data_IF_126975638943
#
_entry.id   IF_126975638943
#
_cell.length_a   1.000
_cell.length_b   1.000
_cell.length_c   1.000
_cell.angle_alpha   90.00
_cell.angle_beta   90.00
_cell.angle_gamma   90.00
#
_symmetry.space_group_name_H-M   'P 1'
#
loop_
_entity.id
_entity.type
_entity.pdbx_description
1 polymer ?
#
# COMPACT_ATOMS: atom_id res chain seq x y z
N UNK A 1 2.72 -99.68 -18.15
CA UNK A 1 2.02 -99.56 -16.67
C UNK A 1 2.80 -98.32 -15.80
N UNK A 2 1.84 -97.25 -15.56
CA UNK A 2 2.42 -95.92 -14.67
C UNK A 2 2.88 -97.37 -13.52
N UNK A 3 4.14 -97.69 -13.26
CA UNK A 3 4.43 -97.95 -12.03
C UNK A 3 4.30 -97.44 -11.20
N UNK A 4 3.73 -96.97 -9.97
CA UNK A 4 3.83 -96.10 -8.77
C UNK A 4 5.05 -96.56 -8.07
N UNK A 5 6.57 -96.08 -8.67
CA UNK A 5 7.38 -96.31 -7.79
C UNK A 5 7.99 -95.39 -6.80
N UNK A 6 8.67 -95.52 -5.85
CA UNK A 6 9.46 -94.73 -4.95
C UNK A 6 10.25 -93.48 -5.60
N UNK A 7 11.17 -93.54 -6.84
CA UNK A 7 11.31 -92.89 -7.66
C UNK A 7 10.57 -91.82 -7.69
N UNK A 8 9.32 -91.95 -7.83
CA UNK A 8 8.49 -90.63 -8.30
C UNK A 8 7.71 -90.10 -7.47
N UNK A 9 7.77 -90.83 -6.46
CA UNK A 9 7.45 -90.06 -5.31
C UNK A 9 9.07 -89.16 -4.21
N UNK A 10 10.21 -89.49 -5.19
CA UNK A 10 11.61 -88.57 -4.40
C UNK A 10 11.29 -87.76 -5.56
N UNK A 11 10.95 -87.69 -7.08
CA UNK A 11 10.69 -86.76 -8.00
C UNK A 11 9.88 -85.54 -7.94
N UNK A 12 8.23 -86.22 -6.90
CA UNK A 12 7.64 -85.15 -6.26
C UNK A 12 8.19 -84.11 -5.16
N UNK A 13 8.71 -84.74 -4.45
CA UNK A 13 9.38 -84.15 -3.41
C UNK A 13 10.49 -83.15 -3.71
N UNK A 14 11.61 -83.59 -4.79
CA UNK A 14 12.23 -82.68 -5.45
C UNK A 14 11.78 -81.73 -6.19
N UNK A 15 10.69 -81.74 -6.76
CA UNK A 15 9.96 -81.24 -7.58
C UNK A 15 9.46 -79.42 -6.11
N UNK A 16 8.78 -80.06 -5.15
CA UNK A 16 8.66 -79.22 -4.33
C UNK A 16 9.54 -78.56 -3.32
N UNK A 17 11.00 -79.43 -3.11
CA UNK A 17 11.80 -78.39 -2.71
C UNK A 17 12.85 -77.39 -3.87
N UNK A 18 12.50 -77.76 -5.18
CA UNK A 18 13.15 -76.26 -6.24
C UNK A 18 11.69 -75.49 -6.19
N UNK A 19 10.47 -75.63 -5.79
CA UNK A 19 9.49 -74.68 -5.71
C UNK A 19 9.71 -73.91 -5.15
N UNK A 20 9.61 -74.69 -3.81
CA UNK A 20 10.10 -73.36 -2.28
C UNK A 20 11.70 -72.72 -2.48
N UNK A 21 12.62 -73.28 -3.02
CA UNK A 21 13.58 -72.31 -3.60
C UNK A 21 13.56 -71.04 -4.54
N UNK A 22 12.31 -71.95 -5.34
CA UNK A 22 12.28 -70.52 -6.98
C UNK A 22 11.25 -69.36 -5.81
N UNK A 23 10.47 -70.13 -5.21
CA UNK A 23 9.25 -68.87 -4.34
C UNK A 23 10.70 -68.23 -3.13
N UNK A 24 11.63 -68.74 -3.02
CA UNK A 24 12.07 -67.89 -1.70
C UNK A 24 12.96 -66.79 -3.22
N UNK A 25 13.91 -67.57 -4.04
CA UNK A 25 14.72 -66.63 -4.66
C UNK A 25 14.23 -66.26 -5.77
N UNK A 26 13.10 -65.92 -6.39
CA UNK A 26 12.65 -65.42 -7.78
C UNK A 26 11.27 -64.96 -7.45
N UNK A 27 10.15 -65.49 -7.39
CA UNK A 27 9.33 -65.30 -6.93
C UNK A 27 8.94 -63.59 -6.28
N UNK A 28 8.94 -64.52 -5.17
CA UNK A 28 8.92 -63.10 -4.69
C UNK A 28 10.06 -62.15 -4.22
N UNK A 29 11.45 -61.69 -4.48
CA UNK A 29 12.19 -60.72 -4.97
C UNK A 29 11.38 -59.77 -6.12
N UNK A 30 11.30 -60.72 -7.14
CA UNK A 30 10.66 -59.92 -8.82
C UNK A 30 9.65 -59.11 -8.22
N UNK A 31 8.45 -60.11 -7.64
CA UNK A 31 7.01 -59.11 -6.94
C UNK A 31 7.43 -57.77 -6.40
N UNK A 32 8.51 -58.08 -4.83
CA UNK A 32 8.67 -56.81 -4.52
C UNK A 32 9.33 -55.89 -5.08
N UNK A 33 10.12 -56.18 -6.04
CA UNK A 33 10.59 -55.14 -6.99
C UNK A 33 9.38 -54.51 -7.93
N UNK A 34 8.40 -54.92 -8.62
CA UNK A 34 7.51 -54.77 -9.23
C UNK A 34 6.62 -53.75 -8.33
N UNK A 35 6.54 -54.23 -7.51
CA UNK A 35 5.60 -52.99 -6.05
C UNK A 35 6.43 -51.97 -5.73
N UNK A 36 7.48 -51.98 -5.30
CA UNK A 36 8.46 -50.88 -5.14
C UNK A 36 8.20 -50.21 -6.29
N UNK A 37 8.70 -50.36 -7.70
CA UNK A 37 8.33 -49.75 -8.63
C UNK A 37 7.02 -48.65 -8.39
N UNK A 38 6.29 -49.74 -8.69
CA UNK A 38 4.94 -48.81 -8.34
C UNK A 38 4.55 -47.75 -7.52
N UNK A 39 5.17 -48.25 -6.23
CA UNK A 39 4.86 -47.37 -5.09
C UNK A 39 5.75 -46.12 -5.15
N UNK A 40 6.64 -46.35 -5.78
CA UNK A 40 7.68 -45.33 -6.41
C UNK A 40 6.98 -43.55 -7.40
N UNK A 41 6.80 -44.90 -8.53
CA UNK A 41 5.94 -43.90 -9.59
C UNK A 41 4.80 -43.24 -8.91
N UNK A 42 3.49 -43.67 -8.30
CA UNK A 42 2.81 -43.55 -7.77
C UNK A 42 2.85 -42.45 -6.83
N UNK A 43 4.36 -42.60 -6.06
CA UNK A 43 4.41 -41.70 -5.10
C UNK A 43 4.78 -40.07 -5.47
N UNK A 44 5.75 -40.48 -6.58
CA UNK A 44 6.05 -39.53 -7.33
C UNK A 44 4.90 -38.52 -7.90
N UNK A 45 3.78 -39.13 -8.60
CA UNK A 45 2.59 -38.60 -9.21
C UNK A 45 2.22 -37.87 -8.23
N UNK A 46 1.79 -38.52 -6.65
CA UNK A 46 0.97 -37.67 -5.91
C UNK A 46 2.12 -36.36 -5.04
N UNK A 47 3.17 -37.02 -5.22
CA UNK A 47 4.31 -35.48 -4.87
C UNK A 47 3.73 -34.42 -6.03
N UNK A 48 3.81 -34.52 -6.87
CA UNK A 48 4.13 -33.75 -8.02
C UNK A 48 2.45 -32.94 -8.55
N UNK A 49 1.87 -34.01 -8.10
CA UNK A 49 0.28 -33.04 -8.04
C UNK A 49 -0.05 -32.42 -6.61
N UNK A 50 0.75 -32.62 -5.30
CA UNK A 50 0.70 -32.33 -4.47
C UNK A 50 1.21 -30.79 -4.61
N UNK A 51 2.85 -31.06 -5.39
CA UNK A 51 3.56 -30.13 -5.82
C UNK A 51 2.51 -28.64 -6.23
N UNK A 52 1.92 -29.25 -7.72
CA UNK A 52 1.63 -28.03 -8.63
C UNK A 52 -0.01 -27.60 -7.69
N UNK A 53 -0.90 -28.50 -6.97
CA UNK A 53 -1.55 -27.26 -5.87
C UNK A 53 -1.47 -26.51 -4.84
N UNK A 54 0.47 -26.43 -4.34
CA UNK A 54 0.76 -25.76 -3.60
C UNK A 54 0.96 -24.74 -4.16
N UNK A 55 1.35 -24.67 -5.66
CA UNK A 55 1.93 -23.68 -6.26
C UNK A 55 1.02 -22.55 -6.88
N UNK A 56 -0.16 -23.93 -7.53
CA UNK A 56 -1.43 -23.02 -7.72
C UNK A 56 -2.16 -22.66 -5.97
N UNK A 57 -2.19 -22.47 -5.06
CA UNK A 57 -2.55 -21.95 -4.48
C UNK A 57 -1.85 -20.57 -3.60
N UNK A 58 -0.06 -20.77 -4.11
CA UNK A 58 0.70 -20.04 -3.50
C UNK A 58 0.82 -18.24 -4.52
N UNK A 59 0.38 -19.14 -5.93
CA UNK A 59 0.28 -18.09 -7.17
C UNK A 59 -1.05 -16.80 -6.67
N UNK A 60 -2.24 -17.41 -6.30
CA UNK A 60 -3.69 -17.21 -6.14
C UNK A 60 -3.26 -16.11 -5.25
N UNK A 61 -2.43 -16.88 -3.58
CA UNK A 61 -2.52 -15.83 -2.75
C UNK A 61 -1.52 -14.82 -3.02
N UNK A 62 -0.61 -14.66 -3.23
CA UNK A 62 0.26 -14.09 -4.25
C UNK A 62 -0.15 -12.29 -5.06
N UNK A 63 -0.62 -13.62 -6.30
CA UNK A 63 -1.95 -12.57 -6.49
C UNK A 63 -2.58 -11.58 -6.23
N UNK A 64 -3.51 -12.01 -5.33
CA UNK A 64 -4.36 -11.47 -4.13
C UNK A 64 -3.88 -10.45 -3.24
N UNK A 65 -2.75 -11.01 -3.38
CA UNK A 65 -2.19 -9.46 -2.41
C UNK A 65 -1.62 -8.56 -2.89
N UNK A 66 -0.79 -8.87 -3.82
CA UNK A 66 -0.25 -8.17 -5.02
C UNK A 66 -1.32 -6.76 -5.14
N UNK A 67 -2.62 -7.05 -5.51
CA UNK A 67 -3.96 -6.92 -6.30
C UNK A 67 -4.18 -5.83 -4.85
N UNK A 68 -4.73 -6.25 -3.79
CA UNK A 68 -5.00 -5.41 -2.50
C UNK A 68 -3.95 -4.65 -1.80
N UNK A 69 -2.35 -4.77 -2.44
CA UNK A 69 -1.54 -3.75 -1.73
C UNK A 69 -1.67 -2.58 -2.96
N UNK A 70 -1.53 -2.91 -4.42
CA UNK A 70 -1.79 -1.79 -5.60
C UNK A 70 -3.24 -1.15 -5.14
N UNK A 71 -4.54 -1.83 -4.89
CA UNK A 71 -5.60 -0.68 -4.39
C UNK A 71 -5.33 -0.44 -2.86
N UNK A 72 -4.74 -0.86 -2.03
CA UNK A 72 -4.23 0.21 -0.56
C UNK A 72 -3.55 1.50 -0.80
N UNK A 73 -2.30 1.27 -1.82
CA UNK A 73 -1.31 2.11 -2.43
C UNK A 73 -2.37 3.38 -2.42
N UNK A 74 -3.21 3.04 -3.38
CA UNK A 74 -3.58 3.88 -4.26
C UNK A 74 -4.86 4.58 -3.70
N UNK A 75 -5.27 3.81 -2.69
CA UNK A 75 -6.20 4.65 -1.83
C UNK A 75 -5.32 5.64 -0.84
N UNK A 76 -4.48 4.49 0.07
CA UNK A 76 -3.47 6.11 0.35
C UNK A 76 -3.26 7.64 -0.95
N UNK A 77 -2.66 7.06 -1.36
CA UNK A 77 -2.40 8.19 -2.47
C UNK A 77 -3.39 9.32 -3.01
N UNK A 78 -4.58 8.63 -3.03
CA UNK A 78 -5.74 9.63 -3.25
C UNK A 78 -6.17 10.17 -1.96
N UNK A 79 -6.13 9.29 -0.61
CA UNK A 79 -6.35 10.36 1.08
C UNK A 79 -5.07 11.41 0.88
N UNK A 80 -3.92 11.22 0.34
CA UNK A 80 -2.87 12.03 0.68
C UNK A 80 -3.06 13.06 -0.32
N UNK A 81 -3.43 12.81 -1.37
CA UNK A 81 -4.01 14.22 -2.48
C UNK A 81 -4.64 14.59 -1.91
N UNK A 82 -6.02 14.69 -1.28
CA UNK A 82 -7.42 15.34 -1.37
C UNK A 82 -6.83 15.70 -0.06
N UNK A 83 -6.03 15.40 1.22
CA UNK A 83 -5.98 16.12 2.27
C UNK A 83 -4.45 17.04 1.82
N UNK A 84 -3.90 17.09 0.95
CA UNK A 84 -2.78 18.36 0.61
C UNK A 84 -3.67 19.42 -0.01
N UNK A 85 -4.67 19.02 -1.02
CA UNK A 85 -5.64 19.82 -1.58
C UNK A 85 -6.94 21.23 -0.43
N UNK A 86 -6.88 20.20 0.92
CA UNK A 86 -7.63 20.73 1.85
C UNK A 86 -7.20 21.67 2.57
N UNK A 87 -5.75 21.19 2.64
CA UNK A 87 -4.72 22.08 3.47
C UNK A 87 -4.23 23.24 2.45
N UNK A 88 -4.04 23.10 1.57
CA UNK A 88 -3.75 24.11 0.02
C UNK A 88 -4.87 25.18 0.54
N UNK A 89 -6.24 24.65 0.18
CA UNK A 89 -7.32 25.82 -0.02
C UNK A 89 -7.30 26.12 1.07
N UNK A 90 -7.02 25.48 2.68
CA UNK A 90 -7.05 26.29 3.93
C UNK A 90 -6.50 27.47 4.09
N UNK A 91 -4.86 26.95 3.94
CA UNK A 91 -3.88 28.34 3.65
C UNK A 91 -4.20 29.28 2.63
N UNK A 92 -4.57 29.49 1.65
CA UNK A 92 -5.26 30.08 0.54
C UNK A 92 -6.22 30.60 1.05
N UNK A 93 -6.84 30.34 1.84
CA UNK A 93 -8.60 31.47 2.47
C UNK A 93 -8.01 32.09 3.55
N UNK A 94 -7.20 31.10 4.27
CA UNK A 94 -6.53 32.05 5.31
C UNK A 94 -5.54 33.34 4.87
N UNK A 95 -4.70 32.73 3.75
CA UNK A 95 -3.86 34.40 3.61
C UNK A 95 -4.74 34.99 2.76
N UNK A 96 -5.88 34.79 2.13
CA UNK A 96 -6.62 36.04 1.44
C UNK A 96 -7.46 36.43 2.74
N UNK A 97 -7.89 35.96 3.87
CA UNK A 97 -8.75 36.66 5.04
C UNK A 97 -7.83 37.37 5.52
N UNK A 98 -6.42 37.09 5.73
CA UNK A 98 -5.64 38.24 6.48
C UNK A 98 -4.75 39.08 5.42
N UNK A 99 -5.11 38.85 4.05
CA UNK A 99 -4.50 40.47 3.14
C UNK A 99 -5.75 41.50 3.08
N UNK A 100 -7.43 40.63 3.23
CA UNK A 100 -8.40 41.63 3.16
C UNK A 100 -8.82 42.10 4.86
N UNK A 101 -8.10 41.79 5.77
CA UNK A 101 -8.24 42.31 6.93
C UNK A 101 -7.38 43.30 7.21
N UNK A 102 -5.96 43.18 6.40
CA UNK A 102 -4.58 44.10 6.81
C UNK A 102 -5.54 45.06 5.35
N UNK A 103 -5.78 45.22 4.52
CA UNK A 103 -6.58 46.07 3.63
C UNK A 103 -7.41 46.96 4.50
N UNK A 104 -8.43 46.36 4.97
CA UNK A 104 -9.54 46.77 5.94
C UNK A 104 -8.78 47.96 6.89
N UNK A 105 -8.02 47.25 7.85
CA UNK A 105 -7.44 48.15 8.89
C UNK A 105 -6.45 49.41 8.35
N UNK A 106 -5.82 49.07 6.96
CA UNK A 106 -4.86 50.30 6.62
C UNK A 106 -5.85 51.35 5.53
N UNK A 107 -6.95 51.18 5.16
CA UNK A 107 -7.90 51.86 4.76
C UNK A 107 -8.22 52.88 6.02
N UNK A 108 -8.30 52.14 7.19
CA UNK A 108 -9.31 52.54 7.92
C UNK A 108 -8.27 53.71 9.11
N UNK A 109 -7.17 53.52 9.27
CA UNK A 109 -6.05 54.02 9.23
C UNK A 109 -5.78 55.38 8.55
N UNK A 110 -5.89 55.31 7.04
CA UNK A 110 -5.69 56.48 6.27
C UNK A 110 -6.42 57.38 6.61
N UNK A 111 -8.13 56.67 6.56
CA UNK A 111 -8.95 57.78 7.18
C UNK A 111 -8.91 58.69 8.35
N UNK A 112 -8.67 58.10 9.13
CA UNK A 112 -7.97 58.34 10.61
C UNK A 112 -7.04 59.44 10.22
N UNK A 113 -5.73 59.29 9.75
CA UNK A 113 -4.70 60.35 9.76
C UNK A 113 -5.10 61.23 8.27
N UNK A 114 -6.00 61.03 7.52
CA UNK A 114 -6.68 62.30 6.57
C UNK A 114 -7.33 63.26 7.50
N UNK A 115 -8.41 62.12 8.58
CA UNK A 115 -9.53 63.20 9.51
C UNK A 115 -8.30 64.69 9.99
N UNK A 116 -7.33 63.56 10.77
CA UNK A 116 -6.11 63.95 12.20
C UNK A 116 -5.57 65.38 11.09
N UNK A 117 -4.98 65.01 9.60
CA UNK A 117 -4.40 66.02 9.15
C UNK A 117 -5.27 67.14 8.80
N UNK A 118 -6.58 66.88 8.12
CA UNK A 118 -7.80 67.94 8.08
C UNK A 118 -7.90 68.82 9.20
N UNK A 119 -7.76 68.21 10.54
CA UNK A 119 -7.99 69.62 11.63
C UNK A 119 -6.46 70.00 11.84
N UNK A 120 -5.37 69.31 11.90
CA UNK A 120 -4.31 70.35 11.74
C UNK A 120 -4.45 71.04 10.40
N UNK A 121 -4.91 71.11 9.71
CA UNK A 121 -5.07 72.71 8.44
C UNK A 121 -5.56 73.16 8.92
N UNK A 122 -7.46 73.29 9.56
CA UNK A 122 -7.52 74.32 9.91
C UNK A 122 -6.89 75.07 10.91
N UNK A 123 -6.48 74.58 11.80
CA UNK A 123 -5.30 75.35 13.01
C UNK A 123 -4.86 76.28 12.04
N UNK A 124 -3.81 75.47 11.18
CA UNK A 124 -2.68 75.88 10.59
C UNK A 124 -3.55 77.11 9.44
N UNK A 125 -4.61 76.99 9.14
CA UNK A 125 -5.38 77.68 8.06
C UNK A 125 -5.75 79.54 9.10
N UNK A 126 -6.00 78.88 10.34
CA UNK A 126 -6.68 80.06 11.45
C UNK A 126 -5.33 81.13 11.52
N UNK A 127 -4.14 80.37 11.80
CA UNK A 127 -2.92 80.78 11.95
C UNK A 127 -2.66 81.82 11.24
N UNK A 128 -2.34 80.98 10.02
CA UNK A 128 -1.86 82.12 8.76
C UNK A 128 -3.07 83.44 8.38
N UNK A 129 -3.99 83.08 8.26
CA UNK A 129 -5.36 84.18 8.62
C UNK A 129 -5.13 85.06 9.26
N UNK A 130 -4.58 84.81 10.85
CA UNK A 130 -4.23 85.75 11.90
C UNK A 130 -2.63 86.74 11.63
N UNK A 131 -1.68 85.85 10.67
CA UNK A 131 -0.29 86.56 10.61
C UNK A 131 -1.07 87.56 9.54
N UNK A 132 -1.55 86.86 8.26
CA UNK A 132 -2.12 87.90 7.25
C UNK A 132 -2.78 88.97 7.96
N UNK A 133 -4.02 88.86 8.64
CA UNK A 133 -4.32 89.89 9.08
C UNK A 133 -3.42 91.10 10.23
N UNK A 134 -2.17 90.55 10.95
CA UNK A 134 -1.25 91.17 11.95
C UNK A 134 -0.76 91.70 10.52
N UNK A 135 -0.58 91.17 9.52
CA UNK A 135 0.83 92.35 9.05
C UNK A 135 -0.15 93.21 8.16
N UNK A 136 -1.75 92.54 7.57
CA UNK A 136 -2.22 94.19 7.05
C UNK A 136 -2.58 95.13 7.81
N UNK A 137 -2.96 95.20 8.99
CA UNK A 137 -3.57 95.84 10.49
C UNK A 137 -2.08 96.57 10.74
N UNK A 138 -1.16 96.07 10.76
CA UNK A 138 0.34 96.47 11.10
C UNK A 138 0.34 96.71 12.72
N UNK A 139 -0.39 95.86 13.40
CA UNK A 139 -0.27 95.61 14.92
C UNK A 139 -0.96 94.47 15.09
N UNK A 140 -0.52 93.62 16.50
CA UNK A 140 -0.99 92.80 16.80
C UNK A 140 -2.31 92.05 16.78
N UNK A 141 -2.68 91.59 16.98
CA UNK A 141 -4.56 90.78 16.60
C UNK A 141 -4.63 89.77 17.90
N UNK A 142 -5.29 90.12 19.08
CA UNK A 142 -5.19 88.80 20.04
C UNK A 142 -6.26 87.78 19.55
#
# INVERSE_FOLDING_TARGET
>A
MIEINITLLMQVIGFFVLLLILNGLLYKPVLNILEKREKNIEGAKKEAESLLKKLHEKTDAYEKRLHEARVKGHEERLKIRQAGLENERLILDNAKKEAMGFIADTKSKINEDVRSVMAGLKTDSEKIAREIAEKVLGRRVA
#
